data_IF_840541503106
#
_entry.id   IF_840541503106
#
_cell.length_a   1.000
_cell.length_b   1.000
_cell.length_c   1.000
_cell.angle_alpha   90.00
_cell.angle_beta   90.00
_cell.angle_gamma   90.00
#
_symmetry.space_group_name_H-M   'P 1'
#
loop_
_entity.id
_entity.type
_entity.pdbx_description
1 polymer ?
#
# COMPACT_ATOMS: atom_id res chain seq x y z
N UNK A 1 -7.29 4.14 4.17
CA UNK A 1 -5.80 4.35 3.30
C UNK A 1 -5.96 3.09 2.39
N UNK A 2 -4.98 2.46 2.28
CA UNK A 2 -4.79 1.30 2.13
C UNK A 2 -6.03 0.54 1.56
N UNK A 3 -7.48 0.17 2.47
CA UNK A 3 -8.58 -0.67 1.89
C UNK A 3 -9.01 0.28 0.89
N UNK A 4 -8.81 1.42 0.46
CA UNK A 4 -9.62 1.87 -0.62
C UNK A 4 -9.18 2.03 -1.67
N UNK A 5 -7.61 1.26 -1.62
CA UNK A 5 -6.72 0.71 -3.23
C UNK A 5 -7.14 -0.32 -3.58
N UNK A 6 -7.79 -1.09 -2.65
CA UNK A 6 -9.07 -2.19 -2.73
C UNK A 6 -10.32 -1.95 -3.26
N UNK A 7 -10.75 -0.62 -4.04
CA UNK A 7 -11.99 -0.73 -4.49
C UNK A 7 -12.02 -0.71 -5.72
N UNK A 8 -13.71 -0.82 -6.72
CA UNK A 8 -13.74 -0.85 -7.35
C UNK A 8 -13.17 0.90 -8.19
N UNK A 9 -13.59 1.57 -7.72
CA UNK A 9 -13.50 2.97 -7.80
C UNK A 9 -11.95 3.46 -7.90
N UNK A 10 -11.26 3.12 -7.05
CA UNK A 10 -9.64 3.42 -7.37
C UNK A 10 -8.75 3.02 -8.32
N UNK A 11 -8.68 4.31 -9.36
CA UNK A 11 -7.62 4.08 -10.19
C UNK A 11 -6.24 3.81 -10.20
N UNK A 12 -5.68 3.10 -8.94
CA UNK A 12 -4.91 2.37 -8.93
C UNK A 12 -5.12 0.97 -10.10
N UNK A 13 -3.53 0.54 -10.76
CA UNK A 13 -3.01 -0.35 -11.53
C UNK A 13 -3.76 -1.85 -11.39
N UNK A 14 -4.45 -2.77 -11.76
CA UNK A 14 -4.98 -3.65 -11.21
C UNK A 14 -3.71 -4.52 -10.53
N UNK A 15 -2.97 -4.82 -11.09
CA UNK A 15 -2.16 -5.75 -10.20
C UNK A 15 -1.20 -4.71 -9.67
N UNK A 16 -1.38 -3.40 -8.82
CA UNK A 16 -1.29 -3.19 -7.13
C UNK A 16 -2.42 -3.49 -6.38
N UNK A 17 -3.61 -3.63 -6.98
CA UNK A 17 -4.75 -4.03 -6.54
C UNK A 17 -4.90 -5.16 -5.76
N UNK A 18 -3.94 -6.35 -6.17
CA UNK A 18 -3.80 -7.62 -6.65
C UNK A 18 -2.77 -7.91 -5.56
N UNK A 19 -2.03 -7.02 -5.58
CA UNK A 19 -0.58 -7.16 -4.28
C UNK A 19 -1.14 -6.78 -3.50
N UNK A 20 -2.43 -6.03 -2.99
CA UNK A 20 -3.03 -5.76 -1.74
C UNK A 20 -3.56 -7.21 -1.15
N UNK A 21 -4.21 -8.06 -1.61
CA UNK A 21 -4.49 -9.62 -1.62
C UNK A 21 -3.36 -10.73 -1.30
N UNK A 22 -2.48 -10.22 -1.88
CA UNK A 22 -1.31 -11.35 -1.69
C UNK A 22 -0.30 -11.14 -0.90
N UNK A 23 -0.67 -10.02 0.12
CA UNK A 23 0.18 -9.70 1.13
C UNK A 23 -0.24 -9.49 2.09
N UNK A 24 0.44 -9.79 3.61
CA UNK A 24 -0.08 -8.98 4.87
C UNK A 24 0.74 -8.15 5.75
N UNK A 25 -0.05 -7.73 6.77
CA UNK A 25 1.02 -6.19 7.41
C UNK A 25 2.26 -7.10 7.40
N UNK A 26 2.88 -8.28 7.78
CA UNK A 26 4.62 -8.22 8.14
C UNK A 26 5.08 -7.88 6.90
N UNK A 27 4.37 -7.87 5.78
CA UNK A 27 5.53 -7.92 4.30
C UNK A 27 5.72 -6.30 3.72
N UNK A 28 5.24 -5.51 4.74
CA UNK A 28 6.01 -4.14 4.32
C UNK A 28 6.65 -3.93 5.10
N UNK A 29 7.97 -2.28 4.49
CA UNK A 29 8.98 -2.05 4.79
C UNK A 29 8.86 -0.32 4.76
N UNK A 30 9.54 0.18 5.80
CA UNK A 30 9.18 1.45 5.99
C UNK A 30 10.98 1.64 5.34
N UNK A 31 10.97 2.58 4.12
CA UNK A 31 11.81 2.97 3.07
C UNK A 31 12.03 4.25 2.92
N UNK A 32 12.92 4.38 2.03
CA UNK A 32 13.18 6.11 1.54
C UNK A 32 13.66 5.90 0.32
N UNK A 33 14.18 4.68 -0.31
CA UNK A 33 14.69 4.76 -1.32
C UNK A 33 13.64 5.11 -2.54
N UNK A 34 12.53 5.36 -2.09
CA UNK A 34 11.61 5.70 -3.82
C UNK A 34 11.78 7.44 -3.82
N UNK A 35 11.85 7.70 -2.75
CA UNK A 35 11.73 9.73 -2.56
C UNK A 35 12.55 10.53 -2.29
N UNK A 36 13.26 9.68 -1.38
CA UNK A 36 14.09 10.02 -0.52
C UNK A 36 13.67 10.96 1.09
N UNK A 37 11.86 10.50 0.87
CA UNK A 37 11.32 10.65 2.66
C UNK A 37 10.51 9.16 2.94
N UNK A 38 10.78 9.28 4.26
CA UNK A 38 10.27 8.09 4.86
C UNK A 38 8.69 7.66 4.39
N UNK A 39 8.69 6.13 3.59
CA UNK A 39 7.37 5.75 3.41
C UNK A 39 7.28 4.38 3.44
N UNK A 40 6.09 3.96 3.97
CA UNK A 40 5.72 2.51 4.00
C UNK A 40 5.28 2.09 2.68
N UNK A 41 5.58 1.04 2.47
CA UNK A 41 5.36 0.24 0.81
C UNK A 41 5.47 -1.29 1.07
N UNK A 42 4.79 -2.02 0.68
CA UNK A 42 4.72 -3.71 0.61
C UNK A 42 6.46 -3.29 0.02
N UNK A 43 7.04 -4.55 0.52
CA UNK A 43 8.42 -4.93 0.51
C UNK A 43 8.51 -6.02 -0.40
N UNK A 44 9.78 -5.65 -1.60
CA UNK A 44 10.24 -6.10 -2.85
C UNK A 44 11.40 -6.23 -2.78
N UNK A 45 12.05 -6.85 -3.92
CA UNK A 45 13.29 -7.06 -4.28
C UNK A 45 14.21 -5.55 -4.39
N UNK A 46 13.78 -4.54 -5.21
CA UNK A 46 14.17 -3.56 -5.00
C UNK A 46 14.32 -2.31 -3.59
N UNK A 47 13.01 -2.72 -2.93
CA UNK A 47 13.09 -2.50 -1.12
C UNK A 47 14.58 -3.06 -0.72
N UNK A 48 14.25 -4.66 -0.85
CA UNK A 48 15.72 -5.25 -0.12
C UNK A 48 17.12 -4.67 -0.52
N UNK A 49 17.18 -4.54 -1.94
CA UNK A 49 18.64 -3.82 -2.73
C UNK A 49 19.16 -2.64 -2.10
N UNK A 50 17.63 -1.77 -1.83
CA UNK A 50 18.34 -0.58 -1.82
C UNK A 50 18.59 -0.26 0.04
N UNK A 51 17.99 -1.51 0.42
CA UNK A 51 18.42 -1.19 2.31
C UNK A 51 19.92 -1.65 2.32
N UNK A 52 20.88 -2.25 1.24
CA UNK A 52 21.65 -2.83 1.66
C UNK A 52 22.78 -1.68 1.31
N UNK A 53 22.54 -0.38 0.65
CA UNK A 53 23.11 0.42 0.50
C UNK A 53 22.64 2.03 0.88
N UNK A 54 22.59 1.91 2.28
CA UNK A 54 21.84 3.32 2.83
C UNK A 54 22.84 4.59 2.55
N UNK A 55 24.07 4.34 2.08
CA UNK A 55 24.77 5.47 1.89
C UNK A 55 24.80 6.24 0.19
N UNK A 56 23.95 5.32 -0.58
CA UNK A 56 23.88 5.41 -2.08
C UNK A 56 22.01 6.46 -1.94
N UNK A 57 21.16 6.29 -1.20
CA UNK A 57 19.87 7.59 -0.68
C UNK A 57 20.31 8.35 -1.03
N UNK A 58 19.39 9.06 -1.67
CA UNK A 58 19.09 10.87 -1.84
C UNK A 58 18.51 11.70 -1.42
N UNK A 59 18.90 12.89 -0.73
CA UNK A 59 17.62 13.36 0.07
C UNK A 59 16.97 13.94 -1.13
N UNK A 60 15.45 13.93 -0.95
CA UNK A 60 14.15 14.47 -1.21
C UNK A 60 14.30 15.77 -2.76
N UNK A 61 14.31 16.31 -3.85
CA UNK A 61 13.61 15.65 -4.44
C UNK A 61 14.98 14.56 -5.27
N UNK A 62 15.95 14.63 -5.21
CA UNK A 62 17.68 14.11 -6.12
C UNK A 62 16.81 12.48 -6.04
N UNK A 63 16.17 12.10 -4.99
CA UNK A 63 15.89 10.25 -5.19
C UNK A 63 14.55 10.21 -5.83
N UNK A 64 13.43 10.78 -5.83
CA UNK A 64 11.89 10.71 -6.60
C UNK A 64 12.80 10.98 -7.76
N UNK A 65 13.41 12.15 -8.67
CA UNK A 65 14.02 11.45 -9.80
C UNK A 65 14.86 11.20 -10.45
N UNK A 66 15.69 10.49 -9.20
CA UNK A 66 16.27 9.01 -9.78
C UNK A 66 15.13 7.93 -10.04
N UNK A 67 13.93 7.52 -9.25
CA UNK A 67 13.35 6.26 -9.03
C UNK A 67 12.40 6.78 -10.06
N UNK A 68 11.87 8.11 -10.89
CA UNK A 68 11.19 8.16 -12.30
C UNK A 68 11.76 7.57 -13.21
N UNK A 69 13.59 8.34 -13.63
CA UNK A 69 13.82 7.88 -14.23
C UNK A 69 14.34 6.22 -14.50
N UNK A 70 14.02 5.23 -13.32
CA UNK A 70 14.32 4.26 -13.36
C UNK A 70 12.58 3.38 -13.47
N UNK A 71 11.74 3.94 -13.96
CA UNK A 71 10.67 3.61 -14.05
C UNK A 71 9.72 2.78 -12.82
N UNK A 72 10.43 3.12 -12.05
CA UNK A 72 9.79 2.56 -10.33
C UNK A 72 8.75 3.06 -9.52
N UNK A 73 8.08 4.69 -10.09
CA UNK A 73 7.14 5.04 -9.82
C UNK A 73 6.10 4.71 -10.53
N UNK A 74 5.35 4.04 -11.51
CA UNK A 74 4.76 3.67 -12.62
C UNK A 74 2.89 4.48 -11.59
N UNK A 75 2.67 3.70 -10.25
CA UNK A 75 1.69 4.47 -9.80
C UNK A 75 0.99 5.93 -9.54
N UNK A 76 2.27 6.54 -10.15
CA UNK A 76 2.09 8.13 -10.06
C UNK A 76 1.48 8.68 -11.21
N UNK A 77 0.94 7.84 -11.83
CA UNK A 77 0.85 7.69 -13.74
C UNK A 77 -0.48 7.20 -14.31
N UNK A 78 -1.00 6.63 -13.33
CA UNK A 78 -2.56 6.06 -13.39
C UNK A 78 -2.75 4.84 -13.82
N UNK A 79 -3.83 4.39 -13.87
CA UNK A 79 -4.49 2.99 -13.64
C UNK A 79 -3.77 2.15 -14.98
N UNK A 80 -3.32 2.52 -15.77
CA UNK A 80 -2.74 2.11 -17.36
C UNK A 80 -1.58 1.61 -17.85
N UNK A 81 -0.72 2.10 -16.21
CA UNK A 81 0.55 1.82 -16.23
C UNK A 81 0.34 -0.10 -16.04
N UNK A 82 2.33 0.29 -16.32
CA UNK A 82 2.74 -1.67 -16.09
C UNK A 82 3.35 -1.29 -14.89
N UNK A 83 3.22 -2.17 -14.31
CA UNK A 83 3.56 -2.21 -12.60
C UNK A 83 4.32 -3.56 -12.55
N UNK A 84 5.96 -3.16 -12.50
CA UNK A 84 6.64 -4.34 -11.84
C UNK A 84 6.44 -5.12 -10.08
N UNK A 85 5.97 -5.81 -9.47
CA UNK A 85 5.78 -6.36 -8.62
C UNK A 85 7.25 -6.03 -8.02
N UNK A 86 8.51 -6.54 -8.51
CA UNK A 86 9.56 -6.89 -7.67
C UNK A 86 10.44 -5.55 -7.61
N UNK A 87 10.12 -4.48 -8.22
CA UNK A 87 10.51 -2.81 -8.41
C UNK A 87 9.75 -1.74 -7.92
N UNK A 88 8.39 -1.78 -7.98
CA UNK A 88 7.29 -0.68 -8.24
C UNK A 88 7.08 -0.04 -7.02
N UNK A 89 7.22 1.16 -6.72
CA UNK A 89 6.62 1.76 -5.46
C UNK A 89 4.81 1.58 -5.47
N UNK A 90 4.92 0.46 -4.20
CA UNK A 90 3.34 -0.15 -3.49
C UNK A 90 3.01 0.01 -2.47
N UNK A 91 2.62 1.66 -2.04
CA UNK A 91 2.40 2.42 -0.34
C UNK A 91 1.41 2.01 -0.12
N UNK A 92 1.54 0.58 0.98
CA UNK A 92 0.72 0.11 2.01
C UNK A 92 1.06 0.27 3.47
N UNK A 93 -0.01 0.74 4.10
CA UNK A 93 0.05 0.14 5.59
C UNK A 93 0.07 -1.05 6.16
N UNK A 94 0.42 -1.57 7.29
CA UNK A 94 0.45 -2.88 7.96
C UNK A 94 -0.65 -3.09 7.80
N UNK A 95 -1.77 -2.92 8.07
CA UNK A 95 -3.09 -3.45 7.76
C UNK A 95 -3.75 -3.56 6.37
N UNK A 96 -2.92 -3.88 5.40
CA UNK A 96 -3.33 -4.60 4.34
C UNK A 96 -3.67 -6.07 4.53
N UNK A 97 -2.80 -6.59 5.79
CA UNK A 97 -3.72 -8.30 6.22
C UNK A 97 -4.85 -8.49 6.49
N UNK A 98 -6.01 -7.73 6.42
CA UNK A 98 -7.45 -6.99 6.69
C UNK A 98 -8.15 -7.00 5.24
N UNK A 99 -7.20 -7.07 4.24
CA UNK A 99 -7.82 -6.91 3.08
C UNK A 99 -7.91 -8.02 2.15
N UNK A 100 -8.82 -8.32 1.99
CA UNK A 100 -9.16 -9.82 1.24
C UNK A 100 -10.11 -10.30 -0.39
N UNK A 101 -10.49 -8.88 -0.37
CA UNK A 101 -11.52 -8.75 -1.64
C UNK A 101 -11.13 -7.42 -2.02
N UNK A 102 -11.88 -7.45 -3.62
CA UNK A 102 -11.87 -5.87 -4.27
C UNK A 102 -13.04 -5.22 -4.31
N UNK A 103 -13.95 -4.58 -3.64
CA UNK A 103 -15.23 -4.11 -3.72
C UNK A 103 -15.83 -2.79 -3.79
N UNK A 104 -16.76 -2.29 -4.53
CA UNK A 104 -17.39 -0.90 -4.37
C UNK A 104 -17.15 -0.56 -3.11
N UNK A 105 -16.83 0.83 -3.09
CA UNK A 105 -16.32 1.76 -1.28
C UNK A 105 -17.79 1.74 -0.87
N UNK A 106 -18.90 1.62 -1.22
CA UNK A 106 -20.62 1.60 -0.90
C UNK A 106 -20.18 0.84 0.20
N UNK A 107 -20.18 -0.91 -0.22
CA UNK A 107 -20.32 -2.20 0.44
C UNK A 107 -18.75 -1.94 1.37
N UNK A 108 -18.14 -1.32 0.70
CA UNK A 108 -16.95 -1.37 2.08
C UNK A 108 -16.89 -0.33 3.37
N UNK A 109 -17.75 0.89 2.97
CA UNK A 109 -18.46 1.58 3.78
C UNK A 109 -19.17 0.84 4.91
N UNK A 110 -20.54 0.29 4.31
CA UNK A 110 -21.53 -0.04 5.26
C UNK A 110 -21.04 -1.61 5.69
N UNK A 111 -19.94 -2.07 5.11
CA UNK A 111 -19.48 -3.31 6.23
C UNK A 111 -18.74 -2.75 7.00
N UNK A 112 -17.74 -1.62 7.32
CA UNK A 112 -17.16 -1.24 8.27
C UNK A 112 -17.44 -0.54 9.23
N UNK A 113 -19.09 0.12 9.11
CA UNK A 113 -19.86 0.68 9.91
C UNK A 113 -20.98 -0.68 10.48
N UNK A 114 -21.30 -1.49 9.92
CA UNK A 114 -21.94 -2.71 10.86
C UNK A 114 -21.41 -3.66 11.52
N UNK A 115 -20.03 -3.71 10.94
CA UNK A 115 -18.77 -4.00 12.20
C UNK A 115 -18.90 -3.57 12.90
N UNK A 116 -18.15 -1.78 13.55
CA UNK A 116 -18.10 -1.03 14.31
C UNK A 116 -19.35 -0.82 15.14
N UNK A 117 -20.80 -1.07 14.69
CA UNK A 117 -21.83 -0.89 15.68
C UNK A 117 -22.09 -1.80 16.52
N UNK A 118 -21.85 -3.52 15.94
CA UNK A 118 -22.19 -4.65 16.29
C UNK A 118 -21.10 -4.82 17.60
N UNK A 119 -19.77 -4.64 17.26
CA UNK A 119 -18.59 -4.55 17.99
C UNK A 119 -18.67 -3.52 19.42
N UNK A 120 -19.28 -2.38 19.15
CA UNK A 120 -19.53 -1.75 20.08
C UNK A 120 -20.87 -2.35 21.20
N UNK A 121 -21.81 -2.60 20.88
CA UNK A 121 -22.73 -3.56 21.19
C UNK A 121 -22.03 -4.56 21.76
N UNK A 122 -21.27 -5.48 21.28
CA UNK A 122 -21.03 -6.62 22.52
C UNK A 122 -20.14 -6.29 23.07
N UNK A 123 -18.97 -5.46 23.13
CA UNK A 123 -18.36 -4.38 24.24
C UNK A 123 -19.12 -3.75 25.36
N UNK A 124 -19.97 -3.57 25.22
CA UNK A 124 -21.17 -2.94 26.27
C UNK A 124 -21.74 -3.86 26.97
N UNK A 125 -22.51 -4.82 26.25
CA UNK A 125 -22.86 -6.50 26.89
C UNK A 125 -21.80 -7.21 27.72
N UNK A 126 -20.59 -6.80 27.80
CA UNK A 126 -19.12 -7.57 28.49
C UNK A 126 -19.52 -7.09 30.22
N UNK A 127 -19.79 -5.65 29.66
CA UNK A 127 -19.23 -4.51 31.05
C UNK A 127 -20.65 -4.73 32.16
N UNK A 128 -21.52 -5.04 31.66
CA UNK A 128 -23.25 -4.86 32.53
C UNK A 128 -23.31 -6.77 33.30
#
# INVERSE_FOLDING_TARGET
GTRFIASTEARAPQLYKQSLLDHNGGDTAVTKCYSGKTMRVIRNAYVDDWAQRPQDLLPFPKQMVTSLKAGVMAITQGADQHVDPDKSCLPAGQGIGGINDIRPVADIMDMMMAEAEATIKNLNGLVA
#
